data_IF_713732892904
#
_entry.id   IF_713732892904
#
_cell.length_a   1.000
_cell.length_b   1.000
_cell.length_c   1.000
_cell.angle_alpha   90.00
_cell.angle_beta   90.00
_cell.angle_gamma   90.00
#
_symmetry.space_group_name_H-M   'P 1'
#
loop_
_entity.id
_entity.type
_entity.pdbx_description
1 polymer ?
#
# COMPACT_ATOMS: atom_id res chain seq x y z
N UNK A 1 -29.29 1.54 -3.81
CA UNK A 1 -28.06 0.95 -3.26
C UNK A 1 -26.62 1.22 -2.18
N UNK A 2 -26.13 1.96 -2.72
CA UNK A 2 -24.83 2.43 -1.71
C UNK A 2 -25.17 3.29 -0.65
N UNK A 3 -26.24 4.00 -0.59
CA UNK A 3 -26.50 4.62 0.40
C UNK A 3 -26.90 3.55 1.41
N UNK A 4 -27.88 2.67 1.43
CA UNK A 4 -27.66 1.35 2.60
C UNK A 4 -26.30 0.89 3.15
N UNK A 5 -25.72 0.76 1.99
CA UNK A 5 -24.05 -0.12 2.53
C UNK A 5 -23.62 0.99 3.41
N UNK A 6 -23.33 2.47 3.75
CA UNK A 6 -23.65 3.18 4.39
C UNK A 6 -23.86 2.92 5.96
N UNK A 7 -25.56 3.30 6.03
CA UNK A 7 -26.16 2.77 6.89
C UNK A 7 -26.04 1.82 7.63
N UNK A 8 -25.41 0.85 7.07
CA UNK A 8 -25.26 -0.53 8.02
C UNK A 8 -23.91 -0.79 8.35
N UNK A 9 -22.82 0.12 7.82
CA UNK A 9 -21.75 0.55 8.79
C UNK A 9 -21.76 1.53 10.04
N UNK A 10 -22.13 2.37 9.77
CA UNK A 10 -22.72 3.28 10.58
C UNK A 10 -23.66 2.94 11.91
N UNK A 11 -24.79 1.87 11.77
CA UNK A 11 -25.25 0.98 12.75
C UNK A 11 -24.12 -0.18 13.21
N UNK A 12 -23.05 -0.48 12.80
CA UNK A 12 -22.04 -1.37 13.03
C UNK A 12 -20.59 -0.99 13.54
N UNK A 13 -20.58 0.29 13.09
CA UNK A 13 -19.55 1.14 14.22
C UNK A 13 -19.93 2.23 15.28
N UNK A 14 -21.21 2.19 14.76
CA UNK A 14 -21.91 3.59 15.73
C UNK A 14 -22.30 2.77 16.96
N UNK A 15 -23.03 1.59 17.45
CA UNK A 15 -23.61 0.57 18.10
C UNK A 15 -21.88 0.40 19.06
N UNK A 16 -20.97 -0.16 18.62
CA UNK A 16 -19.82 -0.15 19.32
C UNK A 16 -19.38 0.98 20.04
N UNK A 17 -20.09 2.04 19.75
CA UNK A 17 -19.83 3.25 20.41
C UNK A 17 -21.01 3.74 21.10
N UNK A 18 -22.15 3.42 21.22
CA UNK A 18 -22.86 4.16 22.11
C UNK A 18 -23.20 3.22 23.10
N UNK A 19 -22.65 1.53 23.43
CA UNK A 19 -22.73 0.90 24.12
C UNK A 19 -21.87 1.09 25.74
N UNK A 20 -20.35 2.09 24.90
CA UNK A 20 -19.42 2.35 25.78
C UNK A 20 -19.27 3.70 26.36
N UNK A 21 -20.00 4.87 25.90
CA UNK A 21 -20.00 5.83 26.74
C UNK A 21 -19.97 6.07 28.02
N UNK A 22 -20.93 5.55 28.51
CA UNK A 22 -21.51 5.84 29.96
C UNK A 22 -20.86 4.73 31.18
N UNK A 23 -19.74 3.77 30.68
CA UNK A 23 -19.27 2.99 31.57
C UNK A 23 -17.79 2.55 32.13
N UNK A 24 -16.91 3.63 30.94
CA UNK A 24 -15.49 3.62 31.27
C UNK A 24 -15.00 4.14 32.02
N UNK A 25 -13.94 3.83 32.27
CA UNK A 25 -12.70 4.40 33.21
C UNK A 25 -11.75 4.99 32.43
N UNK A 26 -11.26 6.34 32.62
CA UNK A 26 -10.68 7.10 32.14
C UNK A 26 -8.94 6.05 31.68
N UNK A 27 -8.93 5.30 32.06
CA UNK A 27 -7.85 4.07 30.80
C UNK A 27 -8.40 4.15 29.52
N UNK A 28 -9.62 4.32 29.05
CA UNK A 28 -9.82 4.39 27.45
C UNK A 28 -10.06 5.52 26.57
N UNK A 29 -9.12 6.79 26.81
CA UNK A 29 -8.79 7.79 26.09
C UNK A 29 -8.54 6.67 24.20
N UNK A 30 -8.04 5.97 24.28
CA UNK A 30 -7.74 5.66 22.50
C UNK A 30 -9.22 4.87 22.08
N UNK A 31 -10.59 4.67 22.32
CA UNK A 31 -11.31 5.16 21.40
C UNK A 31 -12.14 6.19 20.91
N UNK A 32 -12.27 7.41 22.31
CA UNK A 32 -12.75 8.40 21.59
C UNK A 32 -11.61 9.16 20.56
N UNK A 33 -10.15 8.92 20.42
CA UNK A 33 -9.69 9.44 19.37
C UNK A 33 -9.94 8.64 17.93
N UNK A 34 -10.53 7.39 18.12
CA UNK A 34 -10.83 6.77 17.02
C UNK A 34 -11.64 7.48 16.05
N UNK A 35 -12.53 7.51 17.41
CA UNK A 35 -14.24 8.58 16.69
C UNK A 35 -13.60 9.61 16.07
N UNK A 36 -13.22 10.23 16.53
CA UNK A 36 -12.72 11.63 16.22
C UNK A 36 -11.81 11.64 14.57
N UNK A 37 -11.00 10.53 14.98
CA UNK A 37 -10.20 10.08 13.54
C UNK A 37 -11.15 10.03 12.32
N UNK A 38 -12.18 9.07 13.03
CA UNK A 38 -13.53 9.08 11.75
C UNK A 38 -14.32 10.11 11.17
N UNK A 39 -14.31 11.00 12.14
CA UNK A 39 -15.36 12.69 11.60
C UNK A 39 -14.53 13.35 10.66
N UNK A 40 -13.32 13.21 10.98
CA UNK A 40 -12.13 13.48 10.05
C UNK A 40 -11.96 13.10 9.00
N UNK A 41 -11.76 11.42 8.54
CA UNK A 41 -11.83 10.82 7.41
C UNK A 41 -13.10 10.95 6.64
N UNK A 42 -14.40 11.08 7.12
CA UNK A 42 -15.65 11.20 6.13
C UNK A 42 -15.30 13.23 5.65
N UNK A 43 -14.85 13.91 6.02
CA UNK A 43 -14.60 15.30 5.78
C UNK A 43 -13.63 15.26 4.51
N UNK A 44 -12.68 14.79 4.52
CA UNK A 44 -11.58 14.03 3.53
C UNK A 44 -12.13 13.21 2.64
N UNK A 45 -13.41 12.49 1.98
CA UNK A 45 -13.95 11.89 1.67
C UNK A 45 -14.87 12.78 0.32
N UNK A 46 -15.34 14.16 0.33
CA UNK A 46 -15.99 15.06 -0.67
C UNK A 46 -15.08 15.70 -1.58
N UNK A 47 -13.68 15.77 -1.13
CA UNK A 47 -12.74 16.18 -1.71
C UNK A 47 -11.77 15.40 -3.02
N UNK A 48 -12.05 14.57 -2.81
CA UNK A 48 -11.01 13.70 -3.85
C UNK A 48 -10.62 13.46 -4.77
N UNK A 49 -11.58 14.38 -5.89
CA UNK A 49 -11.47 14.15 -7.24
C UNK A 49 -10.54 14.93 -7.77
N UNK A 50 -9.56 15.55 -6.86
CA UNK A 50 -8.22 15.56 -7.82
C UNK A 50 -6.94 14.85 -6.93
N UNK A 51 -6.56 14.42 -8.32
CA UNK A 51 -4.69 13.44 -7.76
C UNK A 51 -4.08 14.75 -7.75
N UNK A 52 -3.06 15.46 -6.77
CA UNK A 52 -2.27 15.67 -7.87
C UNK A 52 -1.16 15.33 -7.52
N UNK A 53 -0.59 15.19 -9.05
CA UNK A 53 0.38 14.73 -9.60
C UNK A 53 2.12 15.44 -10.05
N UNK A 54 3.46 15.25 -9.39
CA UNK A 54 4.64 15.79 -10.22
C UNK A 54 4.05 15.46 -12.03
N UNK A 55 4.51 16.33 -12.28
CA UNK A 55 4.71 16.35 -14.21
C UNK A 55 6.27 16.78 -14.26
N UNK A 56 6.81 16.48 -15.81
CA UNK A 56 8.02 17.24 -15.64
C UNK A 56 9.23 16.82 -14.90
N UNK A 57 8.94 15.71 -13.84
CA UNK A 57 10.34 15.83 -13.07
C UNK A 57 10.83 14.89 -13.86
N UNK A 58 11.99 14.64 -14.50
CA UNK A 58 12.74 14.39 -14.95
C UNK A 58 13.84 14.77 -14.00
N UNK A 59 14.47 13.43 -13.46
CA UNK A 59 15.52 14.15 -12.64
C UNK A 59 16.52 14.40 -13.57
N UNK A 60 16.92 14.14 -14.72
CA UNK A 60 17.84 14.36 -15.28
C UNK A 60 17.90 16.43 -15.41
N UNK A 61 16.58 16.72 -15.80
CA UNK A 61 15.99 18.04 -15.91
C UNK A 61 16.53 18.43 -14.00
N UNK A 62 17.08 17.94 -13.05
CA UNK A 62 17.03 18.67 -11.91
C UNK A 62 18.53 19.02 -11.52
N UNK A 63 19.35 17.61 -12.15
CA UNK A 63 20.91 17.53 -11.58
C UNK A 63 21.39 18.85 -12.79
N UNK A 64 21.05 19.04 -14.02
CA UNK A 64 21.57 19.81 -14.92
C UNK A 64 21.80 21.35 -14.46
N UNK A 65 21.20 22.03 -13.32
CA UNK A 65 20.96 23.07 -12.85
C UNK A 65 20.33 23.75 -13.05
N UNK A 66 19.36 23.04 -13.27
CA UNK A 66 18.22 23.98 -13.58
C UNK A 66 16.58 23.09 -13.16
N UNK A 67 15.99 22.90 -12.00
CA UNK A 67 15.17 22.68 -11.86
C UNK A 67 14.02 23.52 -11.47
N UNK A 68 13.47 23.19 -12.35
CA UNK A 68 11.99 23.78 -12.36
C UNK A 68 10.95 22.90 -11.95
N UNK A 69 10.62 22.14 -10.89
CA UNK A 69 9.54 21.01 -10.20
C UNK A 69 7.99 21.89 -10.86
N UNK A 70 7.71 21.18 -11.25
CA UNK A 70 5.99 21.13 -12.18
C UNK A 70 5.20 20.47 -10.81
N UNK A 71 4.18 21.01 -10.12
CA UNK A 71 3.36 20.66 -10.01
C UNK A 71 1.85 20.36 -10.69
N UNK A 72 1.58 19.58 -11.18
CA UNK A 72 0.37 19.76 -11.58
C UNK A 72 -0.93 19.31 -10.95
N UNK A 73 -1.33 20.34 -10.83
CA UNK A 73 -2.74 20.43 -10.17
C UNK A 73 -3.80 20.71 -10.74
N UNK A 74 -4.79 20.26 -11.03
CA UNK A 74 -6.22 20.17 -11.84
C UNK A 74 -6.83 21.20 -10.80
N UNK A 75 -6.71 22.53 -11.34
CA UNK A 75 -7.37 23.59 -11.01
C UNK A 75 -8.83 23.86 -10.64
N UNK A 76 -9.33 23.13 -12.15
CA UNK A 76 -10.57 23.02 -12.22
C UNK A 76 -11.92 22.60 -11.36
N UNK A 77 -11.44 22.90 -10.30
CA UNK A 77 -12.22 22.25 -9.12
C UNK A 77 -11.35 22.86 -7.40
N UNK A 78 -10.40 23.77 -8.01
CA UNK A 78 -9.88 24.94 -6.70
C UNK A 78 -9.35 26.00 -7.05
N UNK A 79 -9.25 26.55 -5.80
CA UNK A 79 -8.83 27.91 -5.89
C UNK A 79 -7.31 28.14 -5.90
N UNK A 80 -7.46 28.51 -7.42
CA UNK A 80 -5.80 28.98 -7.50
C UNK A 80 -4.78 29.96 -6.74
N UNK A 81 -5.86 30.99 -5.77
CA UNK A 81 -5.29 31.62 -4.87
C UNK A 81 -5.01 31.17 -3.81
N UNK A 82 -5.40 30.25 -3.33
CA UNK A 82 -5.28 29.80 -1.72
C UNK A 82 -4.51 27.85 -1.98
N UNK A 83 -3.50 28.14 -2.31
CA UNK A 83 -2.12 26.73 -1.64
C UNK A 83 -1.15 27.48 -1.17
N UNK A 84 -0.59 26.21 -0.50
CA UNK A 84 0.22 27.04 0.12
C UNK A 84 1.70 25.43 -0.16
N UNK A 85 2.41 26.01 -0.41
CA UNK A 85 3.90 24.75 -0.74
C UNK A 85 4.66 25.13 0.58
N UNK A 86 5.06 23.53 0.82
CA UNK A 86 6.04 23.42 1.92
C UNK A 86 7.16 22.64 1.69
N UNK A 87 8.81 22.63 1.86
CA UNK A 87 9.90 22.03 1.93
C UNK A 87 9.98 22.12 2.91
N UNK A 88 10.34 20.74 3.52
CA UNK A 88 10.71 20.25 4.57
C UNK A 88 10.13 20.83 5.79
N UNK A 89 8.72 21.23 5.27
CA UNK A 89 7.92 21.92 6.71
C UNK A 89 7.85 23.26 6.91
N UNK A 90 8.97 23.74 5.83
CA UNK A 90 9.18 25.53 5.99
C UNK A 90 8.44 25.62 4.18
N UNK A 91 7.52 26.93 4.81
CA UNK A 91 6.64 27.60 3.37
C UNK A 91 7.57 27.68 2.51
N UNK A 92 7.38 27.36 1.28
CA UNK A 92 8.02 28.65 -0.01
C UNK A 92 7.26 29.73 -0.59
N UNK A 93 7.95 30.40 -0.09
CA UNK A 93 6.90 31.73 -0.81
C UNK A 93 7.50 32.33 -2.08
N UNK A 94 8.31 31.64 -2.57
CA UNK A 94 8.35 31.97 -3.58
C UNK A 94 8.20 30.74 -4.73
N UNK A 95 6.50 30.84 -5.20
CA UNK A 95 6.25 29.66 -6.01
C UNK A 95 5.42 30.72 -7.15
N UNK A 96 5.93 30.58 -8.52
CA UNK A 96 4.88 30.79 -9.44
C UNK A 96 4.00 29.88 -10.01
N UNK A 97 2.64 30.19 -10.38
CA UNK A 97 1.69 29.40 -10.40
C UNK A 97 1.17 29.70 -12.30
N UNK A 98 0.62 28.90 -12.91
CA UNK A 98 -0.23 28.62 -14.10
C UNK A 98 -1.59 28.33 -14.15
N UNK A 99 -2.35 28.35 -14.51
CA UNK A 99 -3.86 27.59 -14.86
C UNK A 99 -4.08 26.00 -14.43
N UNK A 100 -2.24 25.51 -14.29
CA UNK A 100 -2.75 24.01 -14.49
C UNK A 100 -1.14 23.39 -13.69
N UNK A 101 -0.65 24.24 -13.07
CA UNK A 101 0.79 24.11 -12.95
C UNK A 101 1.08 24.64 -11.57
N UNK A 102 1.68 24.33 -10.73
CA UNK A 102 2.36 25.03 -9.89
C UNK A 102 4.07 25.07 -9.77
N UNK A 103 5.11 26.11 -10.03
CA UNK A 103 6.26 25.82 -10.36
C UNK A 103 7.00 26.28 -9.28
N UNK A 104 8.26 25.28 -8.58
CA UNK A 104 9.15 25.81 -7.85
C UNK A 104 10.36 25.64 -8.47
N UNK A 105 10.70 27.94 -8.18
CA UNK A 105 11.48 27.65 -8.65
C UNK A 105 13.14 28.11 -7.81
N UNK A 106 12.94 27.76 -6.58
CA UNK A 106 14.40 27.74 -5.96
C UNK A 106 14.75 26.11 -5.68
N UNK A 107 16.59 26.10 -5.14
CA UNK A 107 17.32 25.06 -4.98
C UNK A 107 16.43 24.61 -3.98
N UNK A 108 16.61 23.45 -3.60
CA UNK A 108 16.28 22.37 -2.35
C UNK A 108 17.32 21.85 -1.77
N UNK A 109 16.96 21.54 -0.44
CA UNK A 109 17.93 20.84 -0.05
C UNK A 109 18.31 19.14 -0.64
N UNK A 110 19.75 18.37 0.04
CA UNK A 110 19.60 17.06 -0.92
C UNK A 110 18.50 16.20 -0.33
N UNK A 111 17.32 16.31 0.33
CA UNK A 111 16.73 15.77 0.28
C UNK A 111 15.29 16.47 1.09
N UNK A 112 14.17 16.67 0.37
CA UNK A 112 13.10 17.59 0.94
C UNK A 112 11.71 16.80 0.61
N UNK A 113 11.07 16.90 1.56
CA UNK A 113 9.70 17.06 1.52
C UNK A 113 9.09 18.04 1.00
N UNK A 114 8.29 17.61 -0.42
CA UNK A 114 7.54 18.41 -0.97
C UNK A 114 5.99 18.18 -0.57
N UNK A 115 5.29 19.52 0.44
CA UNK A 115 4.20 19.14 1.01
C UNK A 115 3.27 20.17 0.18
N UNK A 116 2.33 20.21 -1.15
CA UNK A 116 1.13 20.94 -1.70
C UNK A 116 0.05 20.51 -0.30
N UNK A 117 -0.37 22.08 0.01
CA UNK A 117 -1.62 22.41 1.00
C UNK A 117 -2.23 22.91 -0.02
N UNK A 118 -3.68 23.18 -0.68
CA UNK A 118 -4.48 23.48 -1.39
C UNK A 118 -5.88 23.43 -1.09
N UNK A 119 -7.02 24.36 -1.24
CA UNK A 119 -8.57 24.32 -0.61
C UNK A 119 -8.76 23.76 -2.22
N UNK A 120 -10.21 22.65 -1.82
CA UNK A 120 -10.81 22.35 -2.85
C UNK A 120 -12.18 23.76 -2.95
N UNK A 121 -13.01 24.06 -4.03
CA UNK A 121 -13.86 25.04 -3.95
C UNK A 121 -14.79 25.09 -3.28
N UNK A 122 -15.09 24.03 -2.58
CA UNK A 122 -16.08 24.04 -1.19
C UNK A 122 -15.23 24.25 -0.06
N UNK A 123 -14.07 24.52 0.57
CA UNK A 123 -13.02 24.97 1.88
C UNK A 123 -12.42 23.58 1.95
N UNK A 124 -12.61 22.62 1.69
CA UNK A 124 -12.04 21.25 2.17
C UNK A 124 -10.10 21.36 1.94
N UNK A 125 -9.55 20.80 3.20
CA UNK A 125 -8.23 20.45 2.78
C UNK A 125 -7.75 19.50 1.80
N UNK A 126 -6.86 19.83 1.24
CA UNK A 126 -6.31 19.00 0.39
C UNK A 126 -5.25 18.95 0.54
N UNK A 127 -4.37 17.70 0.96
CA UNK A 127 -2.57 17.63 1.06
C UNK A 127 -2.28 16.49 0.28
N UNK A 128 -1.07 16.82 -0.15
CA UNK A 128 -0.10 15.70 -1.18
C UNK A 128 0.95 16.09 -0.25
N UNK A 129 1.50 14.75 -0.63
CA UNK A 129 3.27 14.98 0.03
C UNK A 129 4.06 14.30 -0.71
N UNK A 130 5.16 14.79 -1.07
CA UNK A 130 5.84 14.01 -2.30
C UNK A 130 7.34 13.90 -1.53
N UNK A 131 8.35 12.74 -1.18
CA UNK A 131 9.25 12.87 -1.37
C UNK A 131 10.87 13.01 -2.48
N UNK A 132 10.86 14.25 -2.25
CA UNK A 132 12.36 14.77 -3.30
C UNK A 132 13.53 14.11 -2.75
N UNK A 133 14.39 13.70 -3.43
CA UNK A 133 15.89 13.03 -3.06
C UNK A 133 16.67 13.62 -3.98
N UNK A 134 17.56 14.99 -3.72
CA UNK A 134 18.73 15.75 -4.15
C UNK A 134 19.94 15.44 -3.94
N UNK A 135 20.58 14.57 -4.52
CA UNK A 135 22.10 13.75 -4.18
C UNK A 135 22.68 12.91 -5.49
N UNK A 136 23.70 13.39 -5.02
CA UNK A 136 25.11 12.15 -5.93
C UNK A 136 25.23 10.71 -5.40
N UNK A 137 23.46 9.93 -5.08
CA UNK A 137 23.39 9.00 -4.54
C UNK A 137 23.72 7.98 -5.88
N UNK A 138 24.85 7.82 -6.47
CA UNK A 138 25.37 6.68 -7.20
C UNK A 138 24.79 5.09 -7.07
N UNK A 139 23.85 4.56 -7.33
CA UNK A 139 23.89 3.16 -7.25
C UNK A 139 24.17 2.53 -8.48
N UNK A 140 25.40 1.95 -8.50
CA UNK A 140 26.13 1.14 -9.63
C UNK A 140 25.48 -0.54 -9.71
N UNK A 141 24.97 -0.89 -10.75
CA UNK A 141 23.66 -2.37 -10.75
C UNK A 141 25.28 -2.58 -12.12
N UNK A 142 25.38 -4.43 -11.89
CA UNK A 142 26.09 -5.06 -12.91
C UNK A 142 25.30 -5.89 -13.21
N UNK A 143 25.03 -6.20 -14.03
CA UNK A 143 23.88 -7.30 -14.52
C UNK A 143 24.75 -8.14 -15.86
N UNK A 144 24.57 -9.52 -15.25
CA UNK A 144 24.99 -10.42 -16.04
C UNK A 144 24.37 -11.79 -16.28
N UNK A 145 24.87 -12.62 -17.39
CA UNK A 145 23.94 -13.82 -17.31
C UNK A 145 24.60 -15.03 -16.36
N UNK A 146 23.58 -15.87 -16.27
CA UNK A 146 23.94 -17.01 -15.83
C UNK A 146 25.07 -17.78 -15.71
N UNK A 147 26.09 -17.61 -16.78
CA UNK A 147 27.35 -17.86 -17.13
C UNK A 147 28.47 -17.06 -16.35
N UNK A 148 27.96 -16.11 -15.77
CA UNK A 148 28.77 -15.11 -15.39
C UNK A 148 29.46 -13.86 -16.36
N UNK A 149 29.14 -13.81 -17.31
CA UNK A 149 29.15 -12.94 -18.10
C UNK A 149 28.33 -11.58 -18.36
N UNK A 150 28.97 -10.57 -18.69
CA UNK A 150 28.62 -8.91 -18.64
C UNK A 150 27.67 -9.45 -19.89
N UNK A 151 26.10 -8.66 -19.18
CA UNK A 151 24.76 -8.69 -20.06
C UNK A 151 24.97 -7.11 -20.76
N UNK A 152 25.60 -6.87 -21.83
CA UNK A 152 25.93 -5.32 -22.07
C UNK A 152 24.40 -5.06 -23.05
N UNK A 153 24.17 -3.81 -23.22
CA UNK A 153 23.22 -3.22 -23.56
C UNK A 153 21.56 -3.87 -23.80
N UNK A 154 21.45 -4.05 -22.05
CA UNK A 154 20.51 -4.69 -21.65
C UNK A 154 19.47 -3.36 -21.21
N UNK A 155 18.26 -3.24 -21.18
CA UNK A 155 17.35 -2.04 -20.45
C UNK A 155 17.19 -2.54 -19.24
N UNK A 156 17.57 -1.55 -17.86
CA UNK A 156 17.05 -1.95 -17.11
C UNK A 156 16.28 -0.75 -16.40
N UNK A 157 15.18 -1.43 -15.58
CA UNK A 157 14.15 0.10 -15.27
C UNK A 157 14.09 0.10 -14.06
N UNK A 158 14.34 1.21 -13.08
CA UNK A 158 14.26 1.20 -11.67
C UNK A 158 12.87 2.09 -11.89
N UNK A 159 12.14 1.84 -11.06
CA UNK A 159 10.75 2.61 -10.73
C UNK A 159 11.28 2.58 -8.76
N UNK A 160 10.11 3.51 -8.20
CA UNK A 160 10.20 3.74 -6.85
C UNK A 160 8.90 3.05 -6.42
N UNK A 161 8.82 1.93 -5.69
CA UNK A 161 7.59 1.39 -5.08
C UNK A 161 6.65 2.24 -4.25
N UNK A 162 7.03 3.36 -3.67
CA UNK A 162 6.01 4.46 -2.99
C UNK A 162 5.72 5.36 -4.00
N UNK A 163 6.24 5.27 -5.13
CA UNK A 163 5.90 6.55 -6.77
C UNK A 163 6.13 5.54 -7.67
N UNK A 164 5.26 4.70 -8.25
CA UNK A 164 5.86 4.29 -9.38
C UNK A 164 5.79 4.83 -10.96
N UNK A 165 5.50 6.23 -10.70
CA UNK A 165 5.76 7.11 -11.48
C UNK A 165 7.23 7.68 -11.36
N UNK A 166 7.92 7.61 -10.54
CA UNK A 166 9.29 8.30 -10.21
C UNK A 166 10.26 7.05 -10.90
N UNK A 167 10.97 7.14 -11.68
CA UNK A 167 11.59 5.88 -12.26
C UNK A 167 12.68 6.23 -13.18
N UNK A 168 13.63 5.61 -13.54
CA UNK A 168 14.60 5.31 -14.37
C UNK A 168 14.60 4.51 -15.27
N UNK A 169 15.37 4.58 -16.31
CA UNK A 169 15.47 3.64 -17.45
C UNK A 169 17.12 3.74 -18.54
N UNK A 170 17.83 2.88 -18.56
CA UNK A 170 19.11 3.25 -18.87
C UNK A 170 19.51 1.65 -19.09
N UNK A 171 20.32 1.78 -20.61
CA UNK A 171 20.76 0.75 -20.97
C UNK A 171 22.85 0.70 -20.32
N UNK A 172 22.78 -0.81 -20.13
CA UNK A 172 24.37 -1.33 -19.25
C UNK A 172 25.38 -1.37 -20.11
N UNK A 173 26.32 -0.74 -20.01
CA UNK A 173 27.82 -0.85 -21.17
C UNK A 173 27.98 -2.06 -20.94
N UNK A 174 29.21 -2.09 -21.54
CA UNK A 174 30.29 -3.08 -22.38
C UNK A 174 30.70 -4.27 -21.22
N UNK A 175 30.92 -3.66 -19.78
CA UNK A 175 31.20 -3.87 -18.84
C UNK A 175 29.54 -4.79 -17.85
N UNK A 176 28.51 -4.33 -18.88
CA UNK A 176 27.04 -4.70 -18.25
C UNK A 176 26.68 -3.94 -16.70
N UNK A 177 27.53 -2.82 -16.87
CA UNK A 177 27.03 -1.82 -15.80
C UNK A 177 26.45 -1.10 -16.57
N UNK A 178 25.45 -0.66 -15.41
CA UNK A 178 24.45 0.56 -15.40
C UNK A 178 24.51 1.75 -14.12
N UNK A 179 24.60 2.92 -14.21
CA UNK A 179 24.89 3.61 -13.21
C UNK A 179 23.30 4.64 -13.14
N UNK A 180 22.94 4.41 -11.80
CA UNK A 180 21.62 5.32 -11.63
C UNK A 180 22.18 6.45 -10.35
N UNK A 181 21.23 7.38 -10.53
CA UNK A 181 21.63 8.63 -9.77
C UNK A 181 20.61 9.37 -8.70
N UNK A 182 20.44 9.33 -7.91
CA UNK A 182 19.41 9.91 -6.98
C UNK A 182 18.74 8.66 -6.50
N UNK A 183 18.90 7.45 -6.29
CA UNK A 183 18.14 6.54 -5.62
C UNK A 183 18.36 6.90 -4.26
N UNK A 184 16.90 6.97 -3.91
CA UNK A 184 16.15 6.88 -2.51
C UNK A 184 16.94 5.49 -1.90
N UNK A 185 17.50 5.65 -0.24
CA UNK A 185 17.50 3.74 0.06
C UNK A 185 16.32 3.44 0.47
N UNK A 186 15.06 3.15 -0.69
CA UNK A 186 13.54 3.05 -0.34
C UNK A 186 13.33 1.76 -1.23
N UNK A 187 12.45 1.17 -0.85
CA UNK A 187 11.57 0.21 -1.62
C UNK A 187 11.86 0.15 -3.02
N UNK A 188 12.04 -0.38 -4.13
CA UNK A 188 12.02 -0.06 -5.34
C UNK A 188 11.69 -1.58 -6.21
N UNK A 189 11.83 -1.26 -7.25
CA UNK A 189 11.38 -2.44 -8.20
C UNK A 189 12.37 -1.93 -9.32
N UNK A 190 13.11 -2.90 -9.53
CA UNK A 190 14.05 -3.08 -10.62
C UNK A 190 14.06 -3.89 -11.61
N UNK A 191 13.99 -3.79 -13.22
CA UNK A 191 13.97 -5.17 -14.09
C UNK A 191 14.91 -5.26 -15.00
N UNK A 192 15.56 -6.05 -15.30
CA UNK A 192 16.16 -6.26 -16.40
C UNK A 192 16.13 -6.84 -17.40
N UNK A 193 16.07 -6.75 -18.83
CA UNK A 193 14.66 -7.37 -19.54
C UNK A 193 16.16 -7.28 -21.43
N UNK A 194 15.93 -8.72 -21.57
CA UNK A 194 16.39 -8.64 -23.07
C UNK A 194 15.01 -9.69 -23.89
N UNK A 195 15.69 -9.60 -25.12
CA UNK A 195 14.49 -10.49 -26.11
C UNK A 195 14.29 -12.02 -24.97
N UNK A 196 14.80 -12.64 -24.96
CA UNK A 196 14.66 -14.17 -24.15
C UNK A 196 15.49 -14.40 -22.61
N UNK A 197 16.03 -12.89 -22.02
CA UNK A 197 16.21 -13.20 -20.87
C UNK A 197 15.95 -12.21 -19.62
N UNK A 198 15.23 -12.56 -18.65
CA UNK A 198 14.58 -10.95 -17.72
C UNK A 198 14.99 -11.39 -16.17
N UNK A 199 15.65 -10.55 -15.48
CA UNK A 199 15.19 -10.46 -13.97
C UNK A 199 14.35 -9.26 -13.46
N UNK A 200 13.59 -9.99 -12.05
CA UNK A 200 13.43 -8.69 -11.53
C UNK A 200 13.95 -8.89 -10.02
N UNK A 201 14.14 -7.70 -9.47
CA UNK A 201 14.65 -7.15 -8.12
C UNK A 201 14.13 -6.67 -7.28
N UNK A 202 13.30 -6.67 -6.16
CA UNK A 202 12.37 -6.00 -5.23
C UNK A 202 13.07 -6.03 -3.78
N UNK A 203 13.22 -4.67 -3.87
CA UNK A 203 13.94 -4.74 -2.31
C UNK A 203 14.30 -3.47 -1.77
N UNK A 204 14.89 -3.29 -0.39
CA UNK A 204 15.47 -1.56 -0.02
C UNK A 204 17.10 -1.66 -0.69
N UNK A 205 17.32 -0.71 -1.65
CA UNK A 205 19.12 -0.50 -1.86
C UNK A 205 19.84 0.07 -0.99
N UNK A 206 20.79 -0.19 -0.56
CA UNK A 206 21.07 0.26 0.06
C UNK A 206 22.22 1.35 -0.67
N UNK A 207 21.77 2.86 -0.62
CA UNK A 207 23.08 3.54 -0.56
C UNK A 207 25.13 2.89 -0.82
N UNK A 208 24.74 3.41 -2.42
CA UNK A 208 26.73 2.95 -1.79
C UNK A 208 27.08 1.70 -2.29
N UNK A 209 26.16 0.74 -2.46
CA UNK A 209 26.23 -0.67 -2.62
C UNK A 209 26.58 -0.90 -4.11
N UNK A 210 27.36 -1.56 -4.60
CA UNK A 210 27.29 -2.65 -6.27
C UNK A 210 26.30 -3.54 -5.83
N UNK A 211 24.98 -3.99 -6.88
CA UNK A 211 23.85 -4.55 -6.95
C UNK A 211 24.58 -5.71 -7.92
N UNK A 212 24.24 -6.76 -7.84
CA UNK A 212 24.48 -7.48 -9.06
C UNK A 212 23.35 -8.60 -9.57
N UNK A 213 22.70 -8.20 -10.54
CA UNK A 213 21.30 -8.90 -10.91
C UNK A 213 21.66 -9.58 -12.28
N UNK A 214 21.35 -11.24 -11.50
CA UNK A 214 22.06 -12.14 -12.90
C UNK A 214 20.46 -12.59 -13.80
N UNK A 215 20.44 -12.34 -15.03
CA UNK A 215 19.80 -12.49 -16.02
C UNK A 215 19.57 -14.41 -16.14
N UNK A 216 17.90 -14.67 -16.25
CA UNK A 216 17.85 -15.97 -16.06
C UNK A 216 17.02 -16.14 -17.96
N UNK A 217 17.12 -17.29 -18.17
CA UNK A 217 16.40 -17.64 -19.41
C UNK A 217 14.85 -17.45 -19.32
N UNK A 218 13.82 -16.44 -19.95
CA UNK A 218 12.70 -16.67 -20.05
C UNK A 218 11.70 -18.22 -19.98
N UNK A 219 12.44 -19.02 -20.40
CA UNK A 219 11.54 -20.09 -20.89
C UNK A 219 12.10 -21.71 -20.12
N UNK A 220 13.32 -21.15 -19.10
CA UNK A 220 13.95 -22.09 -18.53
C UNK A 220 13.37 -22.52 -16.93
N UNK A 221 12.68 -21.11 -16.61
CA UNK A 221 12.33 -21.04 -15.24
C UNK A 221 10.91 -22.23 -14.96
N UNK A 222 11.67 -23.31 -14.18
CA UNK A 222 10.31 -24.30 -13.77
C UNK A 222 10.73 -23.73 -11.76
N UNK A 223 9.49 -24.18 -11.06
CA UNK A 223 9.42 -23.91 -9.95
C UNK A 223 10.34 -23.86 -8.84
N UNK A 224 11.14 -25.05 -9.20
CA UNK A 224 12.02 -25.67 -8.13
C UNK A 224 13.26 -25.31 -8.15
N UNK A 225 14.09 -24.67 -9.31
CA UNK A 225 14.88 -24.19 -9.49
C UNK A 225 15.38 -22.15 -8.15
N UNK A 226 14.24 -22.05 -7.62
CA UNK A 226 14.64 -20.77 -7.10
C UNK A 226 15.12 -20.31 -5.62
N UNK A 227 14.77 -21.77 -4.78
CA UNK A 227 15.68 -21.62 -3.95
C UNK A 227 17.28 -21.71 -3.62
N UNK A 228 17.86 -22.12 -4.35
CA UNK A 228 19.06 -22.22 -4.52
C UNK A 228 19.62 -20.91 -4.48
N UNK A 229 19.10 -19.84 -5.53
CA UNK A 229 19.71 -18.79 -5.81
C UNK A 229 19.65 -17.24 -4.70
N UNK A 230 18.55 -17.03 -3.63
CA UNK A 230 18.27 -15.91 -2.97
C UNK A 230 18.88 -16.13 -1.31
N UNK A 231 19.71 -15.53 -1.18
CA UNK A 231 19.54 -15.24 0.30
C UNK A 231 18.93 -13.85 0.82
N UNK A 232 17.69 -13.81 0.72
CA UNK A 232 17.49 -12.79 1.72
C UNK A 232 15.31 -13.00 1.41
N UNK A 233 14.92 -12.57 2.48
CA UNK A 233 13.30 -12.82 2.52
C UNK A 233 12.19 -11.98 1.27
N UNK A 234 12.77 -11.92 -0.01
CA UNK A 234 12.60 -11.35 -1.30
C UNK A 234 11.56 -12.42 -2.54
N UNK A 235 11.83 -13.66 -1.68
CA UNK A 235 10.68 -14.73 -2.92
C UNK A 235 9.83 -14.56 -3.11
N UNK A 236 8.55 -13.66 -2.22
CA UNK A 236 7.31 -14.13 -2.08
C UNK A 236 7.00 -12.67 -3.34
N UNK A 237 8.15 -11.18 -3.49
CA UNK A 237 7.53 -10.47 -4.10
C UNK A 237 8.30 -10.68 -5.48
N UNK A 238 9.32 -11.43 -5.81
CA UNK A 238 9.64 -11.33 -7.29
C UNK A 238 8.51 -12.32 -8.11
N UNK A 239 8.66 -13.56 -7.71
CA UNK A 239 7.35 -14.15 -8.33
C UNK A 239 6.23 -13.46 -8.53
N UNK A 240 5.42 -12.31 -8.21
CA UNK A 240 4.34 -11.48 -8.59
C UNK A 240 5.05 -10.70 -9.67
N UNK A 241 6.12 -9.94 -9.52
CA UNK A 241 6.83 -9.13 -10.07
C UNK A 241 6.84 -9.99 -11.67
N UNK A 242 7.07 -10.64 -11.70
CA UNK A 242 7.88 -11.59 -12.69
C UNK A 242 6.35 -11.73 -13.44
N UNK A 243 5.26 -12.09 -12.85
CA UNK A 243 4.18 -12.28 -13.43
C UNK A 243 3.62 -11.10 -13.89
N UNK A 244 3.38 -10.26 -13.29
CA UNK A 244 2.87 -8.77 -13.54
C UNK A 244 3.50 -8.36 -14.92
N UNK A 245 4.49 -8.75 -15.51
CA UNK A 245 5.96 -8.21 -16.34
C UNK A 245 4.73 -9.41 -17.56
N UNK A 246 4.46 -10.38 -17.48
CA UNK A 246 3.98 -11.64 -18.25
C UNK A 246 2.28 -11.36 -18.54
N UNK A 247 1.58 -10.81 -17.82
CA UNK A 247 1.08 -10.16 -18.07
C UNK A 247 0.56 -8.87 -18.58
N UNK A 248 0.36 -8.10 -19.69
CA UNK A 248 -0.14 -6.97 -20.36
C UNK A 248 -0.85 -5.76 -19.59
N UNK A 249 -1.29 -6.09 -18.03
CA UNK A 249 -2.04 -5.01 -17.31
C UNK A 249 -1.92 -4.42 -17.14
N UNK A 250 -0.39 -3.77 -17.60
CA UNK A 250 0.20 -2.29 -17.48
C UNK A 250 0.36 -1.83 -15.99
N UNK A 251 0.48 -0.53 -15.75
CA UNK A 251 1.06 -0.33 -14.01
C UNK A 251 -0.04 0.11 -13.26
N UNK A 252 -1.27 -0.08 -14.19
CA UNK A 252 -2.85 0.13 -13.00
C UNK A 252 -3.13 -2.00 -12.79
N UNK A 253 -2.61 -2.37 -13.38
CA UNK A 253 -2.40 -3.79 -13.22
C UNK A 253 -2.91 -4.31 -11.38
N UNK A 254 -3.79 -5.03 -10.80
CA UNK A 254 -4.45 -5.18 -9.71
C UNK A 254 -2.98 -5.22 -8.99
N UNK A 255 -2.00 -6.28 -9.36
CA UNK A 255 -0.76 -7.23 -8.22
C UNK A 255 0.31 -5.46 -8.44
N UNK A 256 0.36 -4.39 -9.04
CA UNK A 256 1.26 -3.15 -8.80
C UNK A 256 0.37 -1.61 -8.46
N UNK A 257 -1.02 -1.53 -8.75
CA UNK A 257 -1.48 -0.74 -8.22
C UNK A 257 -2.19 -1.03 -7.12
N UNK A 258 -2.66 -1.72 -6.80
CA UNK A 258 -3.20 -2.73 -5.08
C UNK A 258 -2.07 -3.57 -4.70
N UNK A 259 -1.85 -4.49 -5.03
CA UNK A 259 -0.86 -5.29 -3.95
C UNK A 259 0.32 -4.80 -3.64
N UNK A 260 1.06 -4.07 -4.78
CA UNK A 260 2.47 -3.74 -4.15
C UNK A 260 2.48 -2.83 -2.95
N UNK A 261 1.18 -1.57 -3.35
CA UNK A 261 0.59 -0.39 -2.83
C UNK A 261 0.83 -0.91 -1.16
N UNK A 262 -0.24 -1.57 -1.38
CA UNK A 262 -0.08 -2.81 0.54
C UNK A 262 1.06 -2.99 0.90
N UNK A 263 1.55 -3.65 0.07
CA UNK A 263 2.81 -4.52 0.65
C UNK A 263 3.88 -3.84 0.93
N UNK A 264 3.87 -2.37 0.54
CA UNK A 264 5.24 -1.46 1.06
C UNK A 264 4.51 -1.64 2.25
N UNK A 265 3.24 -0.55 2.14
CA UNK A 265 2.62 -0.03 3.72
C UNK A 265 2.97 -0.80 4.77
N UNK A 266 2.72 -2.18 4.70
CA UNK A 266 2.33 -3.00 5.66
C UNK A 266 3.74 -3.59 6.40
N UNK A 267 4.84 -3.57 5.07
CA UNK A 267 6.05 -4.25 5.20
C UNK A 267 7.25 -2.80 6.26
N UNK A 268 6.44 -1.38 5.55
CA UNK A 268 7.30 -0.44 6.21
C UNK A 268 6.79 0.03 7.47
N UNK A 269 5.36 -0.68 8.01
CA UNK A 269 4.61 -0.36 9.61
C UNK A 269 4.46 -1.52 10.53
N UNK A 270 6.00 -2.49 9.79
CA UNK A 270 5.99 -3.81 10.80
C UNK A 270 6.27 -3.65 11.81
N UNK A 271 7.55 -2.84 12.01
CA UNK A 271 7.75 -2.29 13.66
C UNK A 271 6.84 -2.13 14.82
N UNK A 272 5.27 -1.32 13.33
CA UNK A 272 4.23 -0.77 14.88
C UNK A 272 3.37 -1.83 15.24
N UNK A 273 3.48 -3.06 14.64
CA UNK A 273 2.83 -4.34 15.45
C UNK A 273 3.42 -5.37 16.21
N UNK A 274 2.17 -5.81 16.64
CA UNK A 274 3.02 -6.89 18.03
C UNK A 274 3.92 -7.92 16.79
N UNK A 275 4.40 -8.53 18.05
CA UNK A 275 5.10 -10.02 16.82
C UNK A 275 4.26 -10.87 16.77
N UNK A 276 2.69 -11.33 16.83
CA UNK A 276 1.98 -11.92 16.69
C UNK A 276 0.94 -11.00 15.06
N UNK A 277 0.59 -9.88 15.16
CA UNK A 277 0.70 -9.19 14.03
C UNK A 277 1.53 -9.47 12.76
N UNK A 278 3.06 -9.08 13.29
CA UNK A 278 3.72 -9.05 12.48
C UNK A 278 4.00 -10.28 11.54
N UNK A 279 3.84 -11.69 12.66
CA UNK A 279 3.71 -13.00 11.72
C UNK A 279 2.36 -12.97 10.78
N UNK A 280 1.27 -12.44 11.63
CA UNK A 280 -0.26 -11.97 10.61
C UNK A 280 0.16 -11.65 9.36
N UNK A 281 0.40 -10.49 9.30
CA UNK A 281 0.85 -9.87 7.89
C UNK A 281 1.85 -10.99 7.24
N UNK A 282 3.08 -11.78 7.30
CA UNK A 282 3.66 -12.04 6.82
C UNK A 282 3.61 -13.45 6.08
N UNK A 283 2.09 -14.18 6.98
CA UNK A 283 1.44 -15.12 6.40
C UNK A 283 0.69 -14.64 5.42
N UNK A 284 0.27 -13.90 5.69
CA UNK A 284 -0.88 -13.13 4.99
C UNK A 284 -0.44 -12.69 3.41
N UNK A 285 0.85 -12.10 3.62
CA UNK A 285 1.15 -11.93 2.09
C UNK A 285 1.62 -13.02 1.55
N UNK A 286 2.25 -14.17 1.86
CA UNK A 286 2.59 -15.13 1.16
C UNK A 286 1.18 -15.83 0.86
N UNK A 287 0.23 -16.30 1.46
CA UNK A 287 -0.72 -17.07 1.77
C UNK A 287 -1.36 -16.20 -0.17
N UNK A 288 -1.49 -14.36 0.28
CA UNK A 288 -2.03 -14.09 -1.12
C UNK A 288 -1.40 -14.58 -2.52
N UNK A 289 0.21 -14.07 -2.20
CA UNK A 289 1.04 -14.13 -3.10
C UNK A 289 1.09 -15.50 -3.68
N UNK A 290 0.49 -16.93 -3.58
CA UNK A 290 0.50 -18.05 -3.74
C UNK A 290 -1.43 -18.46 -4.20
N UNK A 291 -2.02 -17.71 -3.77
CA UNK A 291 -3.35 -17.33 -4.17
C UNK A 291 -3.13 -17.13 -5.60
N UNK A 292 -2.27 -16.16 -6.56
CA UNK A 292 -2.37 -16.16 -7.58
C UNK A 292 -1.37 -16.52 -8.27
N UNK A 293 -0.33 -17.58 -7.95
CA UNK A 293 -0.02 -18.31 -8.80
C UNK A 293 -0.52 -19.17 -10.23
N UNK A 294 -1.58 -19.90 -9.48
CA UNK A 294 -1.90 -20.60 -10.95
C UNK A 294 -3.11 -19.67 -11.59
N UNK A 295 -3.52 -18.61 -11.14
CA UNK A 295 -4.31 -17.98 -11.54
C UNK A 295 -3.62 -17.13 -12.74
N UNK A 296 -2.38 -16.53 -12.55
CA UNK A 296 -1.73 -15.85 -13.58
C UNK A 296 -0.94 -16.93 -14.51
N UNK A 297 -0.95 -18.14 -14.86
CA UNK A 297 -1.17 -19.25 -15.90
C UNK A 297 -2.15 -18.98 -16.95
N UNK A 298 -2.78 -18.87 -16.44
CA UNK A 298 -4.47 -19.22 -16.84
C UNK A 298 -4.97 -18.17 -17.13
N UNK A 299 -4.64 -16.68 -16.85
CA UNK A 299 -5.67 -15.49 -17.51
C UNK A 299 -4.65 -14.63 -17.77
N UNK A 300 -3.41 -15.29 -18.59
CA UNK A 300 -2.75 -14.21 -19.46
C UNK A 300 -2.96 -13.01 -20.01
N UNK A 301 -4.18 -12.95 -20.25
CA UNK A 301 -4.89 -11.60 -21.00
C UNK A 301 -6.28 -11.05 -20.53
N UNK A 302 -6.29 -11.00 -19.23
CA UNK A 302 -7.22 -11.09 -18.48
C UNK A 302 -7.17 -10.47 -17.27
N UNK A 303 -6.54 -8.90 -17.16
CA UNK A 303 -6.44 -8.44 -16.00
C UNK A 303 -7.75 -8.04 -14.87
N UNK A 304 -9.10 -8.03 -15.44
CA UNK A 304 -10.18 -7.91 -14.67
C UNK A 304 -10.42 -9.53 -13.74
N UNK A 305 -10.72 -10.89 -14.81
CA UNK A 305 -10.19 -11.12 -13.63
C UNK A 305 -9.31 -12.04 -13.06
N UNK A 306 -8.16 -11.61 -13.28
CA UNK A 306 -6.80 -11.88 -12.45
C UNK A 306 -7.24 -10.52 -11.01
N UNK A 307 -7.57 -9.77 -11.51
CA UNK A 307 -8.32 -8.81 -9.86
C UNK A 307 -9.39 -9.31 -9.05
N UNK A 308 -10.21 -9.58 -9.73
CA UNK A 308 -11.35 -10.36 -9.22
C UNK A 308 -11.06 -11.49 -7.99
N UNK A 309 -10.02 -12.64 -8.58
CA UNK A 309 -9.35 -14.14 -8.35
C UNK A 309 -8.68 -13.48 -7.16
N UNK A 310 -7.92 -12.49 -7.58
CA UNK A 310 -6.86 -11.14 -6.37
C UNK A 310 -7.89 -11.15 -5.12
N UNK A 311 -9.21 -10.51 -5.46
CA UNK A 311 -10.03 -9.59 -4.09
C UNK A 311 -10.44 -10.86 -3.39
N UNK A 312 -10.99 -12.17 -4.33
CA UNK A 312 -11.41 -13.30 -3.68
C UNK A 312 -10.66 -13.95 -2.58
N UNK A 313 -9.72 -13.80 -3.08
CA UNK A 313 -8.47 -14.82 -2.16
C UNK A 313 -8.20 -13.97 -0.64
N UNK A 314 -8.88 -12.98 -0.27
CA UNK A 314 -7.89 -11.94 0.69
C UNK A 314 -9.18 -12.57 1.77
N UNK A 315 -10.06 -12.59 2.28
CA UNK A 315 -10.70 -13.31 3.29
C UNK A 315 -10.42 -14.53 3.67
N UNK A 316 -10.54 -15.51 2.64
CA UNK A 316 -9.78 -16.95 3.70
C UNK A 316 -8.06 -16.73 3.53
N UNK A 317 -7.39 -15.68 3.11
CA UNK A 317 -5.97 -15.82 3.64
C UNK A 317 -6.09 -15.25 5.02
N UNK A 318 -6.48 -14.04 5.05
CA UNK A 318 -6.83 -13.10 6.25
C UNK A 318 -7.26 -13.93 7.58
N UNK A 319 -8.27 -15.23 6.86
CA UNK A 319 -8.43 -15.87 8.08
C UNK A 319 -7.45 -17.11 8.65
N UNK A 320 -7.17 -17.87 7.37
CA UNK A 320 -5.69 -18.34 7.58
C UNK A 320 -4.75 -18.46 8.21
N UNK A 321 -4.34 -16.75 8.05
CA UNK A 321 -3.32 -16.46 8.50
C UNK A 321 -3.32 -15.63 10.01
N UNK A 322 -4.42 -15.99 10.68
CA UNK A 322 -4.98 -16.01 12.37
C UNK A 322 -5.05 -14.57 12.58
N UNK A 323 -5.93 -13.73 11.38
CA UNK A 323 -6.93 -12.50 11.92
C UNK A 323 -7.53 -12.46 12.82
N UNK A 324 -8.08 -13.35 13.14
CA UNK A 324 -9.35 -13.52 14.51
C UNK A 324 -8.53 -13.47 15.83
N UNK A 325 -7.99 -14.32 15.63
CA UNK A 325 -6.70 -13.96 16.94
C UNK A 325 -5.57 -12.77 16.87
N UNK A 326 -5.75 -11.94 16.48
CA UNK A 326 -4.84 -10.67 16.62
C UNK A 326 -5.62 -9.86 18.05
N UNK A 327 -4.77 -9.10 18.57
CA UNK A 327 -5.06 -7.89 19.23
C UNK A 327 -5.74 -6.80 18.66
N UNK A 328 -6.34 -6.38 19.79
CA UNK A 328 -7.26 -4.62 19.27
C UNK A 328 -6.57 -3.77 18.59
N UNK A 329 -5.27 -3.78 19.10
CA UNK A 329 -3.93 -2.82 19.41
C UNK A 329 -3.64 -3.34 17.62
N UNK A 330 -3.34 -4.59 16.92
CA UNK A 330 -2.76 -4.96 15.69
C UNK A 330 -4.12 -4.53 15.07
N UNK A 331 -5.69 -4.61 14.81
CA UNK A 331 -6.61 -4.17 14.08
C UNK A 331 -6.66 -2.99 13.94
N UNK A 332 -6.26 -2.02 15.03
CA UNK A 332 -6.60 -0.47 14.68
C UNK A 332 -5.45 0.09 13.58
N UNK A 333 -4.13 -1.18 13.73
CA UNK A 333 -2.99 -0.54 13.01
C UNK A 333 -3.39 -1.03 11.43
N UNK A 334 -4.16 -1.76 11.41
CA UNK A 334 -4.63 -2.46 9.94
C UNK A 334 -5.72 -1.74 9.54
N UNK A 335 -6.57 -1.23 10.17
CA UNK A 335 -7.48 -0.06 9.87
C UNK A 335 -6.61 1.24 9.59
N UNK A 336 -5.88 1.23 10.04
CA UNK A 336 -5.18 2.89 9.49
C UNK A 336 -3.91 2.87 8.45
N UNK A 337 -3.79 1.78 8.01
CA UNK A 337 -2.83 1.72 7.03
C UNK A 337 -3.78 1.27 5.79
N UNK A 338 -4.97 0.18 5.92
CA UNK A 338 -5.84 0.48 4.34
C UNK A 338 -6.70 1.42 4.34
N UNK A 339 -6.74 2.06 5.37
CA UNK A 339 -7.89 3.48 5.88
C UNK A 339 -8.90 3.63 4.62
N UNK A 340 -8.99 4.51 3.61
CA UNK A 340 -9.92 4.53 3.09
C UNK A 340 -10.56 3.59 2.06
N UNK A 341 -9.44 2.54 1.46
CA UNK A 341 -9.81 1.54 0.58
C UNK A 341 -11.13 0.29 1.32
N UNK A 342 -10.90 0.27 2.32
CA UNK A 342 -11.81 -0.84 3.36
C UNK A 342 -13.48 -0.12 2.85
N UNK A 343 -13.27 1.07 2.55
CA UNK A 343 -14.60 1.79 2.20
C UNK A 343 -15.15 1.94 0.85
N UNK A 344 -14.07 1.18 -0.08
CA UNK A 344 -14.65 0.72 -1.47
C UNK A 344 -15.34 -0.56 -0.96
N UNK A 345 -16.39 -0.58 -2.49
CA UNK A 345 -16.99 -1.81 -2.22
C UNK A 345 -16.55 -2.98 -2.17
N UNK A 346 -15.42 -3.24 -2.71
CA UNK A 346 -14.38 -4.50 -2.93
C UNK A 346 -13.58 -4.44 -1.55
N UNK A 347 -13.31 -3.57 -1.14
CA UNK A 347 -12.82 -3.51 0.46
C UNK A 347 -13.61 -3.56 1.74
N UNK A 348 -14.83 -3.63 1.88
CA UNK A 348 -15.84 -3.42 2.24
C UNK A 348 -16.31 -5.22 2.37
N UNK A 349 -16.88 -5.23 1.26
CA UNK A 349 -17.09 -7.01 1.10
C UNK A 349 -15.76 -8.11 1.63
N UNK A 350 -14.89 -7.48 1.53
CA UNK A 350 -13.80 -8.24 2.03
C UNK A 350 -13.61 -8.37 3.63
N UNK A 351 -13.72 -6.95 4.14
CA UNK A 351 -13.88 -7.00 5.57
C UNK A 351 -15.17 -7.75 6.39
N UNK A 352 -16.41 -7.54 5.63
CA UNK A 352 -17.39 -8.61 5.82
C UNK A 352 -17.35 -9.97 5.62
N UNK A 353 -16.77 -10.40 4.89
CA UNK A 353 -16.43 -12.31 4.57
C UNK A 353 -15.51 -12.21 5.69
N UNK A 354 -14.25 -11.88 5.82
CA UNK A 354 -13.28 -11.69 7.24
C UNK A 354 -14.04 -11.93 8.30
N UNK A 355 -14.98 -11.00 8.68
CA UNK A 355 -15.89 -10.89 10.16
C UNK A 355 -16.38 -11.98 10.16
N UNK A 356 -17.48 -12.56 9.08
CA UNK A 356 -18.17 -13.18 8.97
C UNK A 356 -17.74 -14.98 9.56
N UNK A 357 -16.41 -15.00 9.05
CA UNK A 357 -15.48 -16.19 9.11
C UNK A 357 -14.82 -16.39 10.62
N UNK A 358 -14.51 -15.28 11.01
CA UNK A 358 -14.09 -15.07 12.65
C UNK A 358 -15.28 -14.74 13.78
N UNK A 359 -16.30 -15.18 13.13
CA UNK A 359 -17.85 -14.54 14.42
C UNK A 359 -17.82 -16.24 14.74
N UNK A 360 -17.70 -17.32 14.82
CA UNK A 360 -17.26 -18.64 15.62
C UNK A 360 -16.27 -18.64 16.67
N UNK A 361 -15.45 -18.18 16.30
CA UNK A 361 -14.26 -18.15 17.10
C UNK A 361 -14.75 -17.18 18.12
N UNK A 362 -15.00 -15.39 18.02
CA UNK A 362 -16.17 -14.62 18.30
C UNK A 362 -16.77 -15.28 19.21
N UNK A 363 -17.80 -15.69 18.88
CA UNK A 363 -19.15 -16.27 19.50
C UNK A 363 -18.37 -16.94 20.92
N UNK A 364 -17.42 -18.20 20.63
CA UNK A 364 -17.09 -18.99 21.04
C UNK A 364 -16.56 -18.07 22.54
N UNK A 365 -15.53 -17.38 22.46
CA UNK A 365 -14.90 -16.56 23.43
C UNK A 365 -16.05 -15.80 24.20
N UNK A 366 -16.72 -15.05 23.76
CA UNK A 366 -17.65 -14.50 24.26
C UNK A 366 -18.95 -15.42 25.66
N UNK A 367 -18.92 -16.62 25.01
CA UNK A 367 -19.64 -17.43 25.20
C UNK A 367 -18.98 -18.28 26.49
N UNK A 368 -17.36 -18.64 26.31
CA UNK A 368 -16.64 -19.01 27.61
C UNK A 368 -16.68 -17.79 28.54
N UNK A 369 -16.43 -16.19 28.48
CA UNK A 369 -16.35 -14.96 29.10
C UNK A 369 -17.43 -15.13 29.94
N UNK A 370 -18.75 -14.69 29.28
CA UNK A 370 -20.19 -15.08 29.55
C UNK A 370 -20.32 -16.19 31.25
N UNK A 371 -19.75 -17.07 30.78
CA UNK A 371 -19.76 -18.35 31.83
C UNK A 371 -18.49 -18.01 32.75
N UNK A 372 -17.71 -17.06 33.47
CA UNK A 372 -16.29 -17.41 34.16
C UNK A 372 -17.41 -16.32 35.19
N UNK A 373 -17.22 -16.67 36.43
CA UNK A 373 -17.72 -16.52 37.54
C UNK A 373 -17.32 -15.21 38.45
N UNK A 374 -16.56 -15.27 38.07
CA UNK A 374 -15.57 -13.72 38.15
C UNK A 374 -16.21 -12.66 37.93
N UNK A 375 -16.59 -12.50 36.64
CA UNK A 375 -17.12 -11.16 35.86
C UNK A 375 -18.28 -10.62 36.89
N UNK A 376 -18.37 -9.31 36.85
CA UNK A 376 -19.44 -8.49 37.26
C UNK A 376 -20.51 -8.53 36.71
N UNK A 377 -21.71 -8.67 37.01
CA UNK A 377 -22.96 -8.68 36.06
C UNK A 377 -23.20 -7.54 35.11
N UNK A 378 -22.91 -6.48 35.54
CA UNK A 378 -23.10 -5.45 33.99
C UNK A 378 -22.24 -5.71 32.99
N UNK A 379 -20.93 -6.51 32.89
CA UNK A 379 -20.35 -6.41 32.29
C UNK A 379 -21.29 -8.21 31.49
N UNK A 380 -21.17 -9.11 32.08
CA UNK A 380 -21.82 -9.81 31.97
C UNK A 380 -23.09 -9.87 30.93
N UNK A 381 -24.02 -8.82 31.23
CA UNK A 381 -24.70 -8.16 30.38
C UNK A 381 -24.37 -7.83 28.82
N UNK A 382 -24.07 -6.88 29.48
CA UNK A 382 -23.37 -6.52 27.75
C UNK A 382 -22.51 -7.10 27.39
N UNK A 383 -21.84 -8.03 27.50
CA UNK A 383 -21.14 -9.65 26.50
C UNK A 383 -22.32 -10.50 26.52
N UNK A 384 -23.72 -10.67 27.12
CA UNK A 384 -24.63 -11.04 26.21
C UNK A 384 -25.65 -10.29 25.14
N UNK A 385 -25.50 -9.25 25.19
CA UNK A 385 -25.95 -7.85 24.06
C UNK A 385 -25.41 -8.19 23.24
N UNK A 386 -23.71 -8.01 23.08
CA UNK A 386 -23.10 -8.22 22.06
C UNK A 386 -22.66 -9.81 21.41
N UNK A 387 -22.95 -10.72 21.85
CA UNK A 387 -23.69 -11.88 21.35
C UNK A 387 -24.65 -12.35 20.68
N UNK A 388 -25.54 -11.52 21.22
CA UNK A 388 -26.72 -11.81 20.74
C UNK A 388 -26.83 -10.50 19.48
N UNK A 389 -26.55 -9.93 19.06
CA UNK A 389 -26.26 -8.40 18.08
C UNK A 389 -24.87 -9.27 16.99
N UNK A 390 -23.91 -10.06 17.65
CA UNK A 390 -23.32 -10.49 16.62
C UNK A 390 -23.84 -12.04 15.93
N UNK A 391 -24.59 -12.31 16.59
CA UNK A 391 -25.51 -13.70 16.17
C UNK A 391 -26.72 -13.05 14.76
N UNK A 392 -27.10 -11.71 15.26
CA UNK A 392 -28.17 -11.01 14.55
C UNK A 392 -27.14 -10.47 12.99
N UNK A 393 -26.05 -10.22 13.42
CA UNK A 393 -25.23 -9.53 11.96
C UNK A 393 -25.14 -10.90 11.34
N UNK A 394 -24.19 -12.01 11.86
CA UNK A 394 -24.20 -13.29 10.58
C UNK A 394 -25.47 -13.59 10.11
N UNK A 395 -26.81 -13.48 10.48
CA UNK A 395 -27.91 -14.07 10.13
C UNK A 395 -27.97 -13.05 8.93
N UNK A 396 -27.88 -11.89 9.03
CA UNK A 396 -28.17 -10.85 8.15
C UNK A 396 -27.16 -10.65 6.98
N UNK A 397 -25.96 -11.76 7.07
CA UNK A 397 -24.88 -11.33 6.47
C UNK A 397 -25.01 -12.10 5.48
N UNK A 398 -25.70 -13.70 5.68
CA UNK A 398 -26.00 -14.83 5.39
C UNK A 398 -27.38 -14.31 4.55
N UNK A 399 -28.04 -13.42 4.57
CA UNK A 399 -29.40 -13.57 3.67
C UNK A 399 -28.88 -12.00 2.48
N UNK A 400 -27.68 -11.75 2.45
CA UNK A 400 -27.27 -10.97 1.44
C UNK A 400 -26.21 -11.67 0.48
N UNK A 401 -25.82 -12.90 0.73
CA UNK A 401 -24.85 -13.59 -0.17
C UNK A 401 -25.73 -14.99 -0.50
#
# INVERSE_FOLDING_TARGET
>A
MEQHKYTIMILIFGLVSIGFAELLPESMYPLHIILTIFSYIKANHAASQGVVRLINVHEFAFNGGKPAVQLAIPFSTRNKDNYAVFVNGQSMMNTSHTTNFVVLTEESDAISILTLFTLHTNGLPIVSSFHLYFRDMTTSIRVSYSNGSAATNVTVNLNLMENPHVGQMHSTNHHGIVVFQNIPSLSTLMSARTKQHYATLVGIIPSASQINIILMLAHSMTMQNWSKYTHYHVISVTRIAEAIHRIPCGIDSYALSYGMRYCTKFSHSLKTFTPQGQRWIWKTMNCLQKSLVSPLENCANNCSALRKIAFASHSTCYVKSGVCELSAFDWVRIVSIVGKDLFTSNGFIQALSTFSQCTPDLLERISLLILEDSLPLPVKAALIDIETWVRLLQKHILRLY
#
